data_IF_788712127061
#
_entry.id   IF_788712127061
#
_cell.length_a   1.000
_cell.length_b   1.000
_cell.length_c   1.000
_cell.angle_alpha   90.00
_cell.angle_beta   90.00
_cell.angle_gamma   90.00
#
_symmetry.space_group_name_H-M   'P 1'
#
loop_
_entity.id
_entity.type
_entity.pdbx_description
1 polymer ?
#
# COMPACT_ATOMS: atom_id res chain seq x y z
N UNK A 1 -28.86 14.12 -11.56
CA UNK A 1 -27.19 14.16 -11.56
C UNK A 1 -27.14 12.30 -11.27
N UNK A 2 -27.00 11.03 -12.52
CA UNK A 2 -26.65 10.12 -12.28
C UNK A 2 -25.44 10.04 -11.30
N UNK A 3 -24.33 10.21 -11.05
CA UNK A 3 -23.26 10.25 -10.47
C UNK A 3 -23.34 9.90 -8.91
N UNK A 4 -24.46 11.29 -7.95
CA UNK A 4 -24.59 11.42 -6.93
C UNK A 4 -26.15 9.58 -6.35
N UNK A 5 -26.30 8.96 -7.51
CA UNK A 5 -26.80 8.02 -6.89
C UNK A 5 -26.42 6.88 -6.58
N UNK A 6 -24.87 6.84 -7.01
CA UNK A 6 -23.55 6.33 -6.48
C UNK A 6 -23.21 6.11 -5.48
N UNK A 7 -23.31 7.43 -4.33
CA UNK A 7 -23.45 7.50 -3.35
C UNK A 7 -24.51 6.80 -1.80
N UNK A 8 -25.42 6.07 -2.62
CA UNK A 8 -25.93 5.27 -1.70
C UNK A 8 -25.80 4.72 -0.40
N UNK A 9 -24.53 3.58 -1.38
CA UNK A 9 -24.49 2.76 0.14
C UNK A 9 -23.47 3.03 1.22
N UNK A 10 -23.23 4.63 1.12
CA UNK A 10 -22.80 5.73 2.15
C UNK A 10 -23.99 5.64 3.03
N UNK A 11 -25.77 5.50 3.18
CA UNK A 11 -26.53 5.50 3.71
C UNK A 11 -26.43 4.26 4.70
N UNK A 12 -26.08 2.96 4.14
CA UNK A 12 -25.92 1.81 4.60
C UNK A 12 -24.12 1.94 5.90
N UNK A 13 -23.50 2.76 5.85
CA UNK A 13 -22.69 3.06 6.81
C UNK A 13 -23.27 3.38 8.17
N UNK A 14 -24.03 4.27 7.95
CA UNK A 14 -25.16 4.90 9.02
C UNK A 14 -26.03 4.32 9.80
N UNK A 15 -26.53 3.12 8.92
CA UNK A 15 -27.12 1.70 9.37
C UNK A 15 -26.90 0.75 10.62
N UNK A 16 -25.35 0.21 9.96
CA UNK A 16 -24.74 -0.58 10.79
C UNK A 16 -23.70 0.12 11.73
N UNK A 17 -24.45 -0.37 13.10
CA UNK A 17 -23.49 0.13 14.58
C UNK A 17 -21.89 0.10 14.23
N UNK A 18 -21.18 -1.49 13.94
CA UNK A 18 -20.14 -1.43 13.33
C UNK A 18 -19.15 -0.81 12.69
N UNK A 19 -19.79 -0.23 11.43
CA UNK A 19 -19.16 0.65 10.61
C UNK A 19 -18.79 2.27 11.14
N UNK A 20 -20.22 2.55 11.58
CA UNK A 20 -20.31 3.68 12.29
C UNK A 20 -19.54 4.19 13.73
N UNK A 21 -18.89 2.56 14.40
CA UNK A 21 -18.11 3.21 15.57
C UNK A 21 -16.86 3.60 14.68
N UNK A 22 -16.09 2.56 13.61
CA UNK A 22 -15.05 3.06 13.09
C UNK A 22 -15.28 3.78 11.99
N UNK A 23 -15.94 4.85 11.39
CA UNK A 23 -16.05 6.00 10.94
C UNK A 23 -16.01 7.16 11.97
N UNK A 24 -16.63 7.24 13.27
CA UNK A 24 -17.05 8.08 14.38
C UNK A 24 -15.34 8.26 14.49
N UNK A 25 -14.59 7.06 14.66
CA UNK A 25 -12.70 7.04 15.30
C UNK A 25 -12.44 7.85 14.55
N UNK A 26 -12.50 7.83 13.14
CA UNK A 26 -11.51 8.26 12.21
C UNK A 26 -11.60 9.64 11.50
N UNK A 27 -12.88 10.27 11.65
CA UNK A 27 -13.60 11.50 11.74
C UNK A 27 -12.73 12.08 13.10
N UNK A 28 -12.67 12.02 13.96
CA UNK A 28 -11.75 12.37 15.04
C UNK A 28 -10.78 12.61 15.12
N UNK A 29 -9.71 11.83 14.11
CA UNK A 29 -8.87 11.89 13.93
C UNK A 29 -8.14 12.83 12.71
N UNK A 30 -9.29 13.11 12.18
CA UNK A 30 -8.98 13.97 10.82
C UNK A 30 -8.42 15.53 11.46
N UNK A 31 -8.82 16.46 12.35
CA UNK A 31 -8.23 17.39 12.65
C UNK A 31 -6.81 17.17 12.62
N UNK A 32 -6.17 16.22 13.24
CA UNK A 32 -4.67 16.37 13.89
C UNK A 32 -3.87 15.90 12.38
N UNK A 33 -4.72 15.21 11.82
CA UNK A 33 -4.06 14.44 10.35
C UNK A 33 -3.71 15.86 9.26
N UNK A 34 -5.21 16.88 9.41
CA UNK A 34 -5.25 17.46 8.73
C UNK A 34 -3.83 19.31 8.59
N UNK A 35 -3.52 19.02 10.06
CA UNK A 35 -2.49 19.96 10.67
C UNK A 35 -1.11 19.31 9.95
N UNK A 36 -0.89 17.82 9.94
CA UNK A 36 0.55 17.41 9.47
C UNK A 36 0.46 17.06 8.10
N UNK A 37 -0.57 17.04 7.49
CA UNK A 37 -0.63 17.19 6.22
C UNK A 37 -0.54 18.59 5.28
N UNK A 38 -0.78 20.03 6.10
CA UNK A 38 -0.34 21.07 5.82
C UNK A 38 1.28 21.08 6.26
N UNK A 39 2.10 20.98 6.64
CA UNK A 39 3.21 20.53 7.24
C UNK A 39 3.94 20.32 5.72
N UNK A 40 3.64 18.61 5.53
CA UNK A 40 3.95 18.06 4.46
C UNK A 40 3.69 18.98 2.86
N UNK A 41 2.60 19.47 2.68
CA UNK A 41 2.36 20.03 1.48
C UNK A 41 3.39 20.96 1.65
N UNK A 42 3.48 22.24 2.70
CA UNK A 42 4.51 23.33 2.75
C UNK A 42 5.56 23.08 2.15
N UNK A 43 6.15 21.90 2.93
CA UNK A 43 7.64 20.91 3.11
C UNK A 43 7.64 20.88 1.63
N UNK A 44 6.95 20.08 0.75
CA UNK A 44 6.68 19.74 -0.57
C UNK A 44 6.32 20.98 -1.77
N UNK A 45 5.96 22.16 -1.24
CA UNK A 45 6.18 23.21 -2.04
C UNK A 45 7.67 23.16 -2.54
N UNK A 46 8.10 23.72 -1.42
CA UNK A 46 9.61 23.87 -1.73
C UNK A 46 10.55 22.98 -2.94
N UNK A 47 9.61 21.97 -3.06
CA UNK A 47 10.22 20.70 -3.78
C UNK A 47 9.96 21.24 -5.00
N UNK A 48 8.95 21.46 -4.98
CA UNK A 48 7.78 21.78 -6.53
C UNK A 48 8.29 23.24 -6.89
N UNK A 49 8.46 23.98 -6.47
CA UNK A 49 8.77 25.30 -6.40
C UNK A 49 10.45 24.84 -7.29
N UNK A 50 11.43 24.48 -6.69
CA UNK A 50 12.33 24.18 -7.13
C UNK A 50 12.59 23.34 -8.42
N UNK A 51 11.45 22.41 -8.59
CA UNK A 51 11.46 21.34 -9.58
C UNK A 51 10.76 22.03 -11.17
N UNK A 52 10.05 23.18 -10.77
CA UNK A 52 9.20 23.63 -11.76
C UNK A 52 11.17 24.70 -12.38
N UNK A 53 11.48 25.19 -11.61
CA UNK A 53 12.74 25.65 -11.92
C UNK A 53 13.49 25.29 -12.60
N UNK A 54 14.21 24.06 -12.05
CA UNK A 54 14.84 23.08 -12.87
C UNK A 54 14.48 22.70 -14.36
N UNK A 55 13.03 22.11 -14.40
CA UNK A 55 12.87 21.14 -15.41
C UNK A 55 11.04 21.73 -16.33
N UNK A 56 10.57 22.97 -16.30
CA UNK A 56 9.85 23.53 -17.21
C UNK A 56 9.76 23.61 -18.39
N UNK A 57 9.02 22.84 -18.93
CA UNK A 57 9.15 22.97 -20.28
C UNK A 57 10.25 21.75 -21.15
N UNK A 58 11.08 21.43 -20.56
CA UNK A 58 12.01 20.31 -20.66
C UNK A 58 11.63 18.78 -20.83
N UNK A 59 10.44 18.87 -20.64
CA UNK A 59 9.86 17.06 -20.11
C UNK A 59 9.46 16.99 -21.97
N UNK A 60 9.52 17.60 -22.86
CA UNK A 60 9.00 17.36 -23.94
C UNK A 60 9.74 16.68 -25.07
N UNK A 61 9.87 15.79 -25.33
CA UNK A 61 9.80 14.63 -26.69
C UNK A 61 9.81 14.56 -27.68
N UNK A 62 9.86 14.53 -29.00
CA UNK A 62 9.64 14.26 -30.54
C UNK A 62 9.38 12.49 -29.83
N UNK A 63 8.02 12.07 -30.99
CA UNK A 63 8.12 10.58 -31.18
C UNK A 63 7.29 9.87 -31.80
N UNK A 64 7.61 9.17 -32.30
CA UNK A 64 6.88 8.04 -33.75
C UNK A 64 5.61 7.97 -33.58
N UNK A 65 4.42 8.54 -34.51
CA UNK A 65 2.81 8.32 -34.04
C UNK A 65 2.63 7.07 -34.60
N UNK A 66 3.47 6.24 -35.32
CA UNK A 66 3.23 4.91 -35.16
C UNK A 66 2.83 4.08 -33.81
N UNK A 67 3.97 4.26 -32.87
CA UNK A 67 4.52 3.41 -32.43
C UNK A 67 4.38 4.04 -30.91
N UNK A 68 4.23 5.51 -30.63
CA UNK A 68 4.92 6.28 -29.75
C UNK A 68 6.44 5.82 -28.85
N UNK A 69 7.28 5.45 -29.83
CA UNK A 69 8.68 5.42 -28.82
C UNK A 69 8.75 6.66 -29.05
N UNK A 70 9.86 6.94 -28.53
CA UNK A 70 10.87 8.03 -28.53
C UNK A 70 11.97 8.44 -29.61
N UNK A 71 12.39 9.16 -30.31
CA UNK A 71 12.93 9.66 -31.84
C UNK A 71 14.29 9.91 -31.19
N UNK A 72 15.64 8.94 -31.54
CA UNK A 72 16.56 9.25 -31.17
C UNK A 72 17.10 11.01 -31.34
N UNK A 73 18.19 11.61 -31.23
CA UNK A 73 18.38 12.79 -30.74
C UNK A 73 19.52 12.71 -32.07
N UNK A 74 19.89 11.45 -33.26
CA UNK A 74 20.62 11.83 -34.09
C UNK A 74 19.74 11.52 -35.44
N UNK A 75 18.82 11.40 -35.00
CA UNK A 75 17.55 11.85 -36.46
C UNK A 75 17.08 13.00 -36.42
N UNK A 76 16.61 13.50 -35.07
CA UNK A 76 15.69 14.99 -34.55
C UNK A 76 16.40 15.72 -33.42
N UNK A 77 17.17 16.60 -33.30
CA UNK A 77 17.80 17.97 -32.32
C UNK A 77 17.14 18.48 -31.80
N UNK A 78 15.93 18.80 -32.51
CA UNK A 78 15.45 20.25 -31.62
C UNK A 78 13.63 19.76 -32.35
N UNK A 79 12.78 20.52 -31.95
CA UNK A 79 11.24 21.11 -32.04
C UNK A 79 10.81 21.50 -33.27
N UNK A 80 11.63 22.04 -33.83
CA UNK A 80 11.64 22.47 -35.02
C UNK A 80 11.42 21.42 -36.57
N UNK A 81 13.05 20.23 -35.95
CA UNK A 81 12.85 19.30 -36.63
C UNK A 81 11.32 18.58 -36.51
N UNK A 82 11.11 18.39 -35.23
CA UNK A 82 10.20 17.38 -35.32
C UNK A 82 8.90 17.95 -35.91
N UNK A 83 8.75 19.08 -35.88
CA UNK A 83 7.19 19.85 -36.24
C UNK A 83 7.80 19.71 -37.86
N UNK A 84 8.92 19.63 -38.64
CA UNK A 84 8.95 19.80 -39.96
C UNK A 84 8.43 18.28 -40.33
N UNK A 85 9.02 17.54 -39.85
CA UNK A 85 8.13 15.88 -39.88
C UNK A 85 6.88 15.59 -39.38
N UNK A 86 6.18 16.54 -39.17
CA UNK A 86 4.04 16.34 -38.73
C UNK A 86 4.25 14.88 -39.58
N UNK A 87 4.24 14.96 -40.17
CA UNK A 87 3.23 13.47 -40.57
C UNK A 87 3.56 11.86 -40.38
N UNK A 88 4.95 11.84 -39.45
CA UNK A 88 5.47 10.97 -39.10
C UNK A 88 5.53 11.17 -37.63
N UNK A 89 5.64 12.58 -36.64
CA UNK A 89 6.53 12.93 -35.35
C UNK A 89 5.08 13.80 -35.31
N UNK A 90 5.60 13.30 -33.39
CA UNK A 90 4.76 14.75 -32.89
C UNK A 90 5.67 14.70 -31.35
N UNK A 91 5.43 16.04 -31.65
CA UNK A 91 6.04 16.48 -30.20
C UNK A 91 5.33 16.60 -29.30
N UNK A 92 5.70 15.81 -27.83
CA UNK A 92 4.62 15.38 -27.04
C UNK A 92 5.31 15.77 -25.69
N UNK A 93 4.67 16.24 -24.69
CA UNK A 93 5.39 16.44 -23.12
C UNK A 93 4.77 14.85 -22.88
N UNK A 94 5.50 14.70 -21.49
CA UNK A 94 5.69 13.45 -20.50
C UNK A 94 4.01 14.00 -19.82
N UNK A 95 3.24 13.15 -19.21
CA UNK A 95 2.03 13.24 -18.89
C UNK A 95 2.09 13.83 -17.28
N UNK A 96 3.06 13.21 -16.80
CA UNK A 96 3.55 13.54 -15.47
C UNK A 96 4.82 14.45 -15.46
N UNK A 97 4.54 15.94 -15.45
CA UNK A 97 6.29 16.57 -16.00
C UNK A 97 6.30 17.96 -14.77
N UNK A 98 6.56 18.59 -14.71
CA UNK A 98 7.33 19.80 -14.02
C UNK A 98 6.91 21.30 -14.43
N UNK A 99 5.68 21.30 -15.45
CA UNK A 99 5.52 22.70 -15.98
C UNK A 99 4.67 23.30 -15.22
N UNK A 100 4.14 23.17 -14.04
CA UNK A 100 3.56 24.10 -13.11
C UNK A 100 3.37 23.43 -11.66
N UNK A 101 3.20 24.45 -10.25
CA UNK A 101 3.56 23.54 -9.04
C UNK A 101 2.86 22.74 -8.94
N UNK A 102 1.67 22.21 -9.36
CA UNK A 102 0.51 21.61 -9.00
C UNK A 102 0.50 19.74 -9.65
N UNK A 103 1.35 20.34 -11.13
CA UNK A 103 1.92 19.11 -11.94
C UNK A 103 3.16 18.44 -11.17
N UNK A 104 3.96 19.16 -10.82
CA UNK A 104 5.18 18.97 -9.93
C UNK A 104 4.85 18.64 -8.99
N UNK A 105 3.57 18.65 -7.91
CA UNK A 105 3.41 18.03 -6.43
C UNK A 105 3.12 16.64 -7.32
N UNK A 106 1.91 16.19 -8.27
CA UNK A 106 1.46 15.63 -8.93
C UNK A 106 2.95 14.14 -9.38
N UNK A 107 3.63 14.68 -9.89
CA UNK A 107 5.30 13.91 -9.67
C UNK A 107 5.61 13.46 -8.60
N UNK A 108 6.05 14.70 -7.41
CA UNK A 108 6.90 13.80 -6.61
C UNK A 108 5.56 13.64 -5.46
N UNK A 109 4.42 13.05 -5.38
CA UNK A 109 3.47 12.18 -5.04
C UNK A 109 3.90 10.84 -5.67
N UNK A 110 4.13 10.61 -7.01
CA UNK A 110 4.30 9.28 -7.62
C UNK A 110 6.20 9.36 -7.11
N UNK A 111 6.85 9.97 -6.98
CA UNK A 111 8.42 9.55 -6.37
C UNK A 111 8.29 9.30 -4.85
N UNK A 112 7.24 9.73 -4.00
CA UNK A 112 7.19 9.59 -2.76
C UNK A 112 6.39 8.23 -2.41
N UNK A 113 6.02 7.51 -3.32
CA UNK A 113 5.09 6.69 -3.06
C UNK A 113 5.92 5.48 -4.01
N UNK A 114 7.26 5.96 -4.45
CA UNK A 114 7.96 4.63 -5.40
C UNK A 114 7.21 3.97 -6.64
N UNK A 115 5.96 5.02 -7.22
CA UNK A 115 5.02 4.12 -8.38
C UNK A 115 5.06 5.51 -9.41
N UNK A 116 5.56 4.65 -10.38
CA UNK A 116 5.87 5.20 -11.56
C UNK A 116 6.75 6.64 -11.58
N UNK A 117 7.92 6.90 -10.70
CA UNK A 117 9.00 7.51 -10.53
C UNK A 117 9.99 7.10 -10.96
N UNK A 118 10.49 5.95 -12.15
CA UNK A 118 11.60 5.80 -12.77
C UNK A 118 11.24 6.46 -14.18
N UNK A 119 9.91 6.74 -14.63
CA UNK A 119 9.74 7.51 -16.00
C UNK A 119 10.15 8.59 -15.85
N UNK A 120 9.49 9.54 -14.64
CA UNK A 120 10.15 10.98 -14.44
C UNK A 120 11.54 11.23 -13.81
N UNK A 121 12.08 10.38 -13.47
CA UNK A 121 13.66 10.29 -13.30
C UNK A 121 14.49 10.13 -14.60
N UNK A 122 13.45 9.07 -15.23
CA UNK A 122 14.55 8.89 -16.73
C UNK A 122 14.17 10.39 -17.47
N UNK A 123 13.39 10.91 -17.76
CA UNK A 123 12.55 12.03 -18.46
C UNK A 123 12.87 13.39 -18.06
N UNK A 124 13.83 13.46 -16.70
CA UNK A 124 14.74 14.57 -16.17
C UNK A 124 15.99 14.13 -15.92
N UNK A 125 16.34 13.01 -16.42
CA UNK A 125 17.85 12.89 -16.51
C UNK A 125 18.42 13.21 -18.16
N UNK A 126 17.55 13.15 -18.47
CA UNK A 126 17.54 13.33 -20.37
C UNK A 126 16.86 14.63 -20.95
N UNK A 127 16.95 15.44 -19.95
CA UNK A 127 16.74 17.25 -20.23
C UNK A 127 17.99 17.51 -20.60
N UNK A 128 17.36 18.46 -21.96
CA UNK A 128 18.39 19.50 -21.77
C UNK A 128 17.74 20.83 -22.09
N UNK A 129 17.63 21.56 -23.01
CA UNK A 129 17.00 22.63 -22.96
C UNK A 129 15.96 22.99 -23.69
N UNK A 130 14.82 24.00 -23.25
CA UNK A 130 13.27 23.91 -23.73
C UNK A 130 13.48 23.81 -25.47
N UNK A 131 12.88 23.16 -25.92
CA UNK A 131 12.94 23.12 -27.43
C UNK A 131 13.74 21.63 -27.89
N UNK A 132 14.25 21.49 -27.32
CA UNK A 132 15.58 20.14 -27.49
C UNK A 132 15.15 19.05 -27.49
N UNK A 133 15.62 17.90 -28.43
CA UNK A 133 15.28 16.54 -27.97
C UNK A 133 16.24 16.24 -27.17
N UNK A 134 15.56 14.94 -25.90
CA UNK A 134 16.42 14.33 -24.67
C UNK A 134 17.51 13.76 -25.34
N UNK A 135 18.22 13.51 -24.43
CA UNK A 135 19.69 12.60 -24.31
C UNK A 135 19.89 12.07 -23.62
N UNK A 136 19.76 10.76 -23.68
CA UNK A 136 20.39 9.79 -22.56
C UNK A 136 21.54 10.06 -21.60
N UNK A 137 20.81 10.42 -20.08
CA UNK A 137 21.87 10.19 -19.49
C UNK A 137 22.43 11.83 -19.20
N UNK A 138 22.27 12.22 -20.64
CA UNK A 138 22.46 14.23 -20.60
C UNK A 138 22.65 14.66 -19.01
N UNK A 139 22.13 14.61 -18.32
CA UNK A 139 21.99 15.74 -17.14
C UNK A 139 21.74 14.84 -15.83
N UNK A 140 23.03 13.76 -16.19
CA UNK A 140 22.79 13.36 -14.93
C UNK A 140 23.19 13.03 -13.50
N UNK A 141 23.09 14.47 -12.43
CA UNK A 141 22.98 15.31 -11.58
C UNK A 141 21.86 15.51 -11.00
N UNK A 142 20.93 15.17 -12.39
CA UNK A 142 19.26 15.79 -11.67
C UNK A 142 18.71 14.90 -10.58
N UNK A 143 19.64 13.64 -11.00
CA UNK A 143 19.16 11.98 -9.48
C UNK A 143 19.39 12.46 -8.16
N UNK A 144 20.94 13.44 -7.84
CA UNK A 144 20.71 14.51 -6.91
C UNK A 144 19.10 15.29 -6.26
N UNK A 145 18.66 15.66 -7.35
CA UNK A 145 17.49 16.12 -6.66
C UNK A 145 16.29 15.39 -5.99
N UNK A 146 16.24 13.91 -7.17
CA UNK A 146 15.26 13.21 -6.61
C UNK A 146 15.94 12.43 -5.06
N UNK A 147 17.10 12.43 -4.91
CA UNK A 147 17.28 11.44 -3.75
C UNK A 147 17.46 12.25 -2.42
N UNK A 148 18.00 13.53 -2.59
CA UNK A 148 17.27 14.84 -1.41
C UNK A 148 15.48 15.11 -1.41
N UNK A 149 14.95 14.90 -2.37
CA UNK A 149 13.34 14.57 -2.19
C UNK A 149 13.28 13.15 -1.35
N UNK A 150 13.71 12.13 -1.48
CA UNK A 150 13.03 11.10 -0.76
C UNK A 150 13.88 11.00 0.20
N UNK A 151 15.19 11.17 0.74
CA UNK A 151 15.64 11.80 1.80
C UNK A 151 14.68 12.53 3.00
N UNK A 152 14.75 13.73 2.43
CA UNK A 152 13.97 15.08 3.26
C UNK A 152 12.55 14.78 3.10
N UNK A 153 11.84 14.68 2.24
CA UNK A 153 10.95 14.59 1.88
C UNK A 153 10.08 13.20 2.28
N UNK A 154 10.63 12.05 2.08
CA UNK A 154 9.48 11.10 2.05
C UNK A 154 9.69 10.37 3.36
N UNK A 155 11.46 10.19 3.59
CA UNK A 155 11.28 9.69 5.15
C UNK A 155 10.70 10.32 6.03
N UNK A 156 11.04 11.82 5.99
CA UNK A 156 10.34 12.82 7.32
C UNK A 156 8.78 12.80 7.10
N UNK A 157 8.33 13.30 6.35
CA UNK A 157 6.76 13.08 5.77
C UNK A 157 6.31 12.15 6.73
N UNK A 158 6.99 10.53 6.06
CA UNK A 158 6.05 9.35 7.00
C UNK A 158 6.68 9.17 8.33
N UNK A 159 7.54 9.92 8.47
CA UNK A 159 7.90 9.65 9.96
C UNK A 159 6.93 10.43 10.86
N UNK A 160 6.75 12.00 10.39
CA UNK A 160 5.76 12.80 11.24
C UNK A 160 4.98 12.12 10.77
N UNK A 161 3.99 11.65 9.73
CA UNK A 161 2.40 11.33 9.93
C UNK A 161 2.75 9.93 10.93
N UNK A 162 3.32 9.17 10.70
CA UNK A 162 3.31 8.17 11.85
C UNK A 162 3.36 8.32 12.81
N UNK A 163 4.14 9.41 13.65
CA UNK A 163 4.21 10.18 14.85
C UNK A 163 2.86 10.81 15.68
N UNK A 164 2.26 11.35 15.08
CA UNK A 164 0.76 11.97 14.88
C UNK A 164 0.15 10.91 14.68
N UNK A 165 -0.02 9.82 13.80
CA UNK A 165 -1.36 9.06 13.85
C UNK A 165 -1.36 8.48 15.57
N UNK A 166 0.17 7.57 15.70
CA UNK A 166 0.11 7.14 16.83
C UNK A 166 0.45 7.78 18.21
N UNK A 167 0.25 9.55 18.28
CA UNK A 167 0.01 10.23 19.41
C UNK A 167 -1.38 10.45 19.35
N UNK A 168 -2.12 10.34 18.20
CA UNK A 168 -3.54 10.54 18.16
C UNK A 168 -4.56 9.06 18.50
N UNK A 169 -3.85 8.19 18.20
CA UNK A 169 -4.55 6.96 18.68
C UNK A 169 -3.86 6.25 19.85
N UNK A 170 -2.88 6.68 20.51
CA UNK A 170 -2.73 6.86 22.13
C UNK A 170 -3.80 7.72 22.91
N UNK A 171 -3.94 9.21 22.67
CA UNK A 171 -4.89 9.76 22.98
C UNK A 171 -6.50 9.07 22.81
N UNK A 172 -6.74 8.81 22.01
CA UNK A 172 -8.21 8.00 21.97
C UNK A 172 -7.96 6.50 22.57
N UNK A 173 -7.09 6.12 22.73
CA UNK A 173 -7.04 4.82 23.55
C UNK A 173 -7.12 5.17 24.73
N UNK A 174 -6.27 6.30 25.12
CA UNK A 174 -6.45 6.61 26.95
C UNK A 174 -8.49 6.89 27.27
N UNK A 175 -9.18 7.66 26.05
CA UNK A 175 -10.27 7.94 26.31
C UNK A 175 -11.32 6.58 26.26
N UNK A 176 -10.31 5.70 25.59
CA UNK A 176 -11.66 4.24 25.06
C UNK A 176 -11.53 3.26 26.38
N UNK A 177 -10.95 3.54 27.26
CA UNK A 177 -10.76 2.20 27.67
C UNK A 177 -9.10 0.88 27.46
N UNK A 178 -8.84 0.96 26.24
CA UNK A 178 -8.10 0.32 25.77
C UNK A 178 -8.32 0.54 24.04
N UNK A 179 -7.12 -0.22 23.19
CA UNK A 179 -6.82 -0.27 22.08
C UNK A 179 -7.67 -0.97 21.21
N UNK A 180 -8.67 -1.94 21.77
CA UNK A 180 -9.06 -2.75 21.00
C UNK A 180 -10.67 -2.14 21.44
N UNK A 181 -11.28 -1.78 22.55
CA UNK A 181 -12.35 -1.66 22.73
C UNK A 181 -12.59 -0.42 22.15
N UNK A 182 -11.98 0.58 21.66
CA UNK A 182 -12.01 1.68 20.66
C UNK A 182 -12.70 1.48 19.16
N UNK A 183 -12.35 0.30 18.83
CA UNK A 183 -13.19 -0.18 17.25
C UNK A 183 -14.20 -1.85 17.56
N UNK A 184 -14.33 -1.46 18.68
CA UNK A 184 -15.30 -2.78 19.09
C UNK A 184 -17.38 -2.03 19.45
N UNK A 185 -18.18 -2.40 19.04
CA UNK A 185 -19.71 -1.89 19.74
C UNK A 185 -19.51 -2.50 20.57
N UNK A 186 -20.60 -2.25 22.12
CA UNK A 186 -20.40 -2.43 23.51
C UNK A 186 -21.16 -3.89 23.26
N UNK A 187 -21.74 -4.68 22.21
CA UNK A 187 -22.08 -6.06 22.20
C UNK A 187 -20.98 -6.76 21.76
N UNK A 188 -19.93 -6.39 21.26
CA UNK A 188 -18.54 -6.97 21.12
C UNK A 188 -17.45 -7.10 22.03
N UNK A 189 -17.47 -6.10 22.93
CA UNK A 189 -17.02 -5.21 24.37
C UNK A 189 -17.49 -6.56 25.01
N UNK A 190 -19.05 -6.62 25.59
CA UNK A 190 -19.10 -7.91 26.56
C UNK A 190 -18.72 -9.12 25.77
N UNK A 191 -19.22 -9.52 24.59
CA UNK A 191 -18.28 -11.42 24.03
C UNK A 191 -17.05 -10.96 24.66
N UNK A 192 -16.26 -10.09 23.62
CA UNK A 192 -14.73 -10.10 24.09
C UNK A 192 -14.51 -10.67 25.61
N UNK A 193 -15.25 -9.56 26.70
CA UNK A 193 -14.67 -9.79 27.91
C UNK A 193 -15.08 -11.34 28.52
N UNK A 194 -16.09 -11.57 28.04
CA UNK A 194 -17.05 -12.76 28.10
C UNK A 194 -15.20 -14.07 27.57
N UNK A 195 -15.25 -13.86 25.76
CA UNK A 195 -13.91 -14.92 25.72
C UNK A 195 -12.78 -14.79 26.51
N UNK A 196 -12.12 -13.34 26.91
CA UNK A 196 -11.10 -13.10 27.65
C UNK A 196 -10.86 -13.78 29.15
N UNK A 197 -12.49 -14.03 29.56
CA UNK A 197 -12.53 -14.35 31.10
C UNK A 197 -12.41 -16.17 30.69
N UNK A 198 -13.15 -16.40 29.96
CA UNK A 198 -13.18 -18.19 29.33
C UNK A 198 -11.33 -18.41 29.36
N UNK A 199 -10.47 -18.21 28.25
CA UNK A 199 -9.06 -18.05 27.77
C UNK A 199 -8.43 -18.07 29.65
N UNK A 200 -8.78 -17.10 30.42
CA UNK A 200 -7.63 -17.07 31.67
C UNK A 200 -8.12 -18.03 32.39
N UNK A 201 -9.15 -18.73 32.35
CA UNK A 201 -9.86 -20.13 33.26
C UNK A 201 -9.21 -21.24 32.54
N UNK A 202 -8.52 -22.20 33.43
CA UNK A 202 -8.06 -23.25 32.74
C UNK A 202 -9.73 -24.33 33.27
N UNK A 203 -10.03 -25.25 32.59
CA UNK A 203 -11.23 -26.10 33.54
C UNK A 203 -10.13 -27.14 34.53
N UNK A 204 -10.75 -27.03 35.54
CA UNK A 204 -10.40 -27.40 36.73
C UNK A 204 -11.02 -29.06 37.36
N UNK A 205 -11.89 -29.06 36.72
CA UNK A 205 -13.28 -30.48 37.15
C UNK A 205 -12.50 -31.74 36.13
N UNK A 206 -11.66 -32.47 36.55
CA UNK A 206 -11.62 -34.03 35.30
C UNK A 206 -12.77 -34.43 35.33
N UNK A 207 -12.92 -35.57 34.25
CA UNK A 207 -14.28 -36.07 33.78
C UNK A 207 -14.27 -37.11 34.33
N UNK A 208 -15.66 -37.47 35.76
CA UNK A 208 -15.60 -38.62 36.61
C UNK A 208 -15.57 -39.94 36.14
N UNK A 209 -14.89 -40.91 36.77
CA UNK A 209 -14.66 -41.91 36.88
C UNK A 209 -15.94 -42.68 36.11
N UNK A 210 -15.97 -43.71 35.20
CA UNK A 210 -17.48 -44.32 34.94
C UNK A 210 -17.43 -45.49 35.45
N UNK A 211 -18.63 -45.94 35.98
CA UNK A 211 -18.75 -46.79 36.28
C UNK A 211 -18.86 -48.64 36.26
N UNK A 212 -19.01 -48.49 34.51
CA UNK A 212 -19.27 -49.48 33.96
C UNK A 212 -17.42 -50.18 33.45
N UNK A 213 -16.96 -51.15 33.64
CA UNK A 213 -15.57 -51.80 33.31
C UNK A 213 -15.14 -51.84 31.84
N UNK A 214 -16.16 -51.87 30.88
CA UNK A 214 -15.56 -51.46 29.07
C UNK A 214 -15.53 -50.01 28.89
N UNK A 215 -16.29 -49.32 30.14
CA UNK A 215 -16.07 -47.75 29.73
C UNK A 215 -15.00 -47.53 30.97
N UNK A 216 -14.44 -48.17 31.77
CA UNK A 216 -13.36 -48.01 32.36
C UNK A 216 -12.04 -47.97 31.47
N UNK A 217 -12.16 -49.16 30.76
CA UNK A 217 -11.01 -49.49 29.98
C UNK A 217 -11.07 -48.46 29.16
N UNK A 218 -11.76 -48.08 28.70
CA UNK A 218 -11.70 -46.86 27.27
C UNK A 218 -11.06 -45.98 27.60
N UNK A 219 -11.92 -45.75 28.82
CA UNK A 219 -11.19 -44.03 29.13
C UNK A 219 -9.74 -44.05 29.42
N UNK A 220 -8.95 -45.26 29.90
CA UNK A 220 -7.81 -45.45 30.21
C UNK A 220 -6.79 -45.55 29.08
N UNK A 221 -7.51 -45.56 28.05
CA UNK A 221 -6.98 -45.79 26.64
C UNK A 221 -7.07 -44.61 25.97
N UNK A 222 -8.46 -43.69 25.83
CA UNK A 222 -8.39 -42.25 25.19
C UNK A 222 -7.88 -41.46 26.35
N UNK A 223 -7.43 -41.45 27.08
CA UNK A 223 -6.92 -40.31 28.40
C UNK A 223 -5.07 -40.46 28.04
N UNK A 224 -4.96 -41.77 27.74
CA UNK A 224 -3.22 -42.07 27.70
C UNK A 224 -2.54 -40.83 26.68
N UNK A 225 -1.61 -40.01 27.09
CA UNK A 225 -0.66 -39.06 25.99
C UNK A 225 -0.31 -40.30 24.84
N UNK A 226 0.15 -41.50 25.03
CA UNK A 226 0.34 -42.13 24.08
C UNK A 226 -0.63 -41.73 22.39
N UNK A 227 -1.84 -42.18 23.29
CA UNK A 227 -2.80 -42.62 22.19
C UNK A 227 -3.35 -40.84 21.43
N UNK A 228 -2.39 -39.93 22.13
CA UNK A 228 -2.95 -38.35 21.66
C UNK A 228 -1.58 -38.25 20.41
N UNK A 229 -0.56 -38.59 21.05
CA UNK A 229 0.38 -38.42 19.71
C UNK A 229 0.40 -39.66 18.89
N UNK A 230 -0.28 -40.67 18.80
CA UNK A 230 -0.61 -41.14 17.78
C UNK A 230 -1.96 -40.95 16.73
N UNK A 231 -2.37 -40.12 17.70
CA UNK A 231 -3.54 -39.27 16.25
C UNK A 231 -3.21 -38.32 15.87
N UNK A 232 -2.41 -37.27 16.73
CA UNK A 232 -1.30 -36.05 15.91
C UNK A 232 -0.63 -36.70 14.78
N UNK A 233 -0.04 -37.91 15.08
CA UNK A 233 0.69 -38.66 13.84
C UNK A 233 0.47 -39.09 12.73
N UNK A 234 -0.98 -39.42 12.82
CA UNK A 234 -2.01 -39.35 11.66
C UNK A 234 -2.10 -38.12 10.94
N UNK A 235 -2.72 -37.61 11.28
CA UNK A 235 -3.27 -36.13 10.88
C UNK A 235 -1.89 -35.45 10.22
N UNK A 236 -0.62 -35.34 11.00
CA UNK A 236 0.03 -34.61 10.26
C UNK A 236 0.56 -35.69 8.85
N UNK A 237 0.69 -37.17 9.22
CA UNK A 237 0.86 -38.14 7.86
C UNK A 237 0.13 -37.18 6.81
N UNK A 238 -1.11 -37.34 6.98
CA UNK A 238 -2.12 -37.42 5.99
C UNK A 238 -2.21 -35.88 5.34
N UNK A 239 -1.84 -34.75 6.09
CA UNK A 239 -1.80 -33.05 5.25
C UNK A 239 -0.18 -33.58 4.42
N UNK A 240 0.97 -34.37 5.02
CA UNK A 240 1.84 -34.14 3.99
C UNK A 240 1.73 -35.16 2.92
N UNK A 241 0.80 -36.14 2.86
CA UNK A 241 0.16 -36.98 2.07
C UNK A 241 -0.28 -36.50 0.84
N UNK A 242 -1.17 -35.20 1.41
CA UNK A 242 -2.21 -34.56 0.94
C UNK A 242 -1.63 -33.54 0.14
N UNK A 243 -0.24 -32.71 0.36
CA UNK A 243 0.98 -31.79 0.33
C UNK A 243 1.61 -32.41 -1.41
N UNK A 244 2.08 -33.84 -0.38
CA UNK A 244 2.76 -34.89 -1.65
C UNK A 244 1.57 -35.04 -3.18
N UNK A 245 0.36 -35.23 -3.00
CA UNK A 245 -0.13 -35.59 -4.15
C UNK A 245 -0.59 -34.04 -4.65
N UNK A 246 -0.48 -32.92 -4.17
CA UNK A 246 -0.84 -31.68 -4.83
C UNK A 246 0.64 -30.68 -5.85
N UNK A 247 1.80 -31.87 -5.27
CA UNK A 247 2.96 -31.32 -5.94
C UNK A 247 2.29 -32.07 -7.87
N UNK A 248 2.91 -31.24 -8.73
CA UNK A 248 2.82 -32.04 -10.36
C UNK A 248 3.79 -33.23 -10.50
N UNK A 249 2.95 -34.25 -11.19
CA UNK A 249 3.79 -35.41 -11.40
C UNK A 249 5.13 -34.88 -11.84
N UNK A 250 6.34 -34.64 -12.01
CA UNK A 250 7.90 -34.38 -12.85
C UNK A 250 7.80 -35.48 -13.75
N UNK A 251 6.69 -36.51 -14.07
CA UNK A 251 7.27 -37.73 -15.45
C UNK A 251 6.22 -37.22 -16.27
N UNK A 252 5.23 -36.22 -16.33
CA UNK A 252 4.08 -35.83 -17.05
C UNK A 252 4.63 -34.76 -17.73
N UNK A 253 6.40 -34.37 -17.74
CA UNK A 253 6.20 -32.63 -18.32
C UNK A 253 7.97 -33.38 -19.40
N UNK A 254 7.73 -34.85 -19.02
CA UNK A 254 9.08 -35.32 -20.32
C UNK A 254 8.17 -35.87 -21.58
N UNK A 255 7.02 -36.00 -21.90
CA UNK A 255 6.78 -36.56 -22.86
C UNK A 255 5.38 -35.35 -23.41
N UNK A 256 6.16 -34.30 -24.14
CA UNK A 256 6.12 -33.66 -25.25
C UNK A 256 7.14 -32.70 -25.90
#
# INVERSE_FOLDING_TARGET
MRTLRALRPLRAVSRWEGMRVVVNALIKAVPSIFNVLLVCLVFWLIFSIMGVQLFNGKFHKCVYKENGSVVPSTEVDNRTECEENSAIYEWKNSPINFDNVLNGYLALFQVATFKGWINIMADATDIRDIGQQPIREHSILMYLYFVLFIIFGSFFTLNLFIGVIIDNFNQQKKKAGGSLEMFMTDDQKKYYKAMKNLQSKKPTKGIPMPKFKIAEWMFHLTTNQKFDIAIMMKHSLSSKIGYISSLPDPEKNLST
#
